data_IF_181596582435
#
_entry.id   IF_181596582435
#
_cell.length_a   1.000
_cell.length_b   1.000
_cell.length_c   1.000
_cell.angle_alpha   90.00
_cell.angle_beta   90.00
_cell.angle_gamma   90.00
#
_symmetry.space_group_name_H-M   'P 1'
#
loop_
_entity.id
_entity.type
_entity.pdbx_description
1 polymer ?
#
# COMPACT_ATOMS: atom_id res chain seq x y z
N UNK A 1 -14.43 10.41 -0.48
CA UNK A 1 -14.63 9.72 -1.76
C UNK A 1 -13.89 8.22 -0.26
N UNK A 2 -14.43 7.04 -1.30
CA UNK A 2 -14.09 5.88 -0.76
C UNK A 2 -12.91 5.06 -1.19
N UNK A 3 -12.41 5.84 -2.15
CA UNK A 3 -11.33 5.24 -3.38
C UNK A 3 -10.19 6.34 -3.19
N UNK A 4 -8.93 5.83 -2.56
CA UNK A 4 -7.33 6.50 -2.61
C UNK A 4 -6.86 6.01 -3.52
N UNK A 5 -6.44 6.90 -4.30
CA UNK A 5 -5.03 6.08 -5.41
C UNK A 5 -3.66 7.23 -5.02
N UNK A 6 -2.39 5.94 -4.79
CA UNK A 6 -1.01 6.47 -5.09
C UNK A 6 -0.36 5.44 -5.93
N UNK A 7 0.68 6.41 -5.69
CA UNK A 7 1.57 5.94 -6.84
C UNK A 7 3.16 5.18 -6.16
N UNK A 8 3.34 3.92 -6.36
CA UNK A 8 4.24 3.68 -5.78
C UNK A 8 5.64 2.84 -7.11
N UNK A 9 6.75 1.80 -6.67
CA UNK A 9 7.56 1.26 -7.72
C UNK A 9 7.49 -0.14 -7.04
N UNK A 10 7.59 -0.64 -8.48
CA UNK A 10 8.12 -2.19 -8.33
C UNK A 10 9.70 -2.21 -8.53
N UNK A 11 10.19 -3.28 -8.10
CA UNK A 11 11.78 -3.62 -8.46
C UNK A 11 11.93 -4.40 -9.24
N UNK A 12 12.13 -4.36 -10.40
CA UNK A 12 12.69 -5.47 -11.77
C UNK A 12 14.04 -5.12 -12.05
N UNK A 13 14.96 -6.28 -11.25
CA UNK A 13 16.74 -6.08 -11.30
C UNK A 13 16.95 -4.50 -10.96
N UNK A 14 17.25 -3.59 -12.23
CA UNK A 14 18.44 -2.33 -11.47
C UNK A 14 17.20 -1.11 -12.00
N UNK A 15 15.70 -1.63 -12.36
CA UNK A 15 14.38 -0.77 -12.71
C UNK A 15 13.70 -0.84 -11.66
N UNK A 16 12.67 0.41 -11.67
CA UNK A 16 11.86 -0.01 -10.86
C UNK A 16 10.38 1.26 -11.27
N UNK A 17 9.87 0.50 -12.02
CA UNK A 17 8.70 0.59 -13.08
C UNK A 17 7.43 1.23 -11.88
N UNK A 18 6.60 1.93 -12.39
CA UNK A 18 5.61 2.29 -11.66
C UNK A 18 4.40 1.59 -11.31
N UNK A 19 3.94 1.97 -10.07
CA UNK A 19 2.69 0.58 -9.82
C UNK A 19 1.72 1.94 -8.91
N UNK A 20 0.75 1.65 -9.26
CA UNK A 20 -0.37 2.23 -8.72
C UNK A 20 -0.95 1.73 -7.69
N UNK A 21 -1.41 2.20 -6.83
CA UNK A 21 -1.60 1.44 -5.63
C UNK A 21 -3.42 1.91 -5.48
N UNK A 22 -4.44 1.28 -5.76
CA UNK A 22 -5.88 1.94 -5.76
C UNK A 22 -6.61 1.00 -3.87
N UNK A 23 -7.05 2.26 -3.14
CA UNK A 23 -7.99 1.14 -2.15
C UNK A 23 -9.05 1.73 -2.24
N UNK A 24 -9.92 0.84 -2.05
CA UNK A 24 -11.41 0.81 -1.99
C UNK A 24 -12.10 0.28 -0.88
N UNK A 25 -13.20 1.35 -0.55
CA UNK A 25 -13.70 1.12 1.01
C UNK A 25 -15.23 1.13 0.46
N UNK A 26 -15.45 -0.34 0.23
CA UNK A 26 -17.01 -0.61 -0.46
C UNK A 26 -17.93 -0.94 1.55
N UNK A 27 -18.96 -0.69 1.28
CA UNK A 27 -20.15 -1.04 2.66
C UNK A 27 -20.16 -2.98 1.97
N UNK A 28 -20.41 -3.33 3.93
CA UNK A 28 -20.41 -4.98 3.40
C UNK A 28 -19.75 -5.63 4.61
N UNK A 29 -20.08 -6.99 4.68
CA UNK A 29 -19.08 -7.78 5.58
C UNK A 29 -17.74 -7.42 5.41
N UNK A 30 -17.14 -7.41 6.41
CA UNK A 30 -15.41 -6.68 6.79
C UNK A 30 -14.78 -8.11 5.65
N UNK A 31 -14.11 -7.73 4.82
CA UNK A 31 -13.31 -8.31 3.89
C UNK A 31 -11.75 -7.80 3.34
N UNK A 32 -10.40 -8.27 3.36
CA UNK A 32 -9.62 -7.36 2.82
C UNK A 32 -9.23 -8.30 1.80
N UNK A 33 -8.66 -7.60 0.59
CA UNK A 33 -8.37 -8.53 -0.69
C UNK A 33 -7.58 -7.65 -1.70
N UNK A 34 -6.70 -8.39 -2.26
CA UNK A 34 -5.37 -7.65 -2.81
C UNK A 34 -5.55 -8.37 -4.57
N UNK A 35 -5.63 -7.43 -5.10
CA UNK A 35 -5.63 -7.98 -6.74
C UNK A 35 -4.02 -7.03 -7.51
N UNK A 36 -4.20 -7.70 -8.76
CA UNK A 36 -2.88 -7.41 -9.67
C UNK A 36 -1.69 -8.45 -9.58
N UNK A 37 -1.74 -9.61 -9.31
CA UNK A 37 -0.79 -10.65 -8.85
C UNK A 37 -0.05 -10.43 -7.71
N UNK A 38 -0.35 -10.21 -6.67
CA UNK A 38 0.01 -10.36 -5.70
C UNK A 38 1.40 -11.76 -5.25
N UNK A 39 1.80 -11.65 -4.24
CA UNK A 39 3.00 -13.02 -4.43
C UNK A 39 2.47 -12.90 -2.47
N UNK A 40 2.99 -14.05 -2.13
CA UNK A 40 2.49 -14.29 -0.78
C UNK A 40 3.30 -13.25 0.89
N UNK A 41 3.90 -12.89 0.18
CA UNK A 41 4.56 -11.85 1.53
C UNK A 41 3.55 -10.59 0.90
N UNK A 42 3.10 -10.21 -0.12
CA UNK A 42 1.75 -9.04 -0.25
C UNK A 42 0.65 -9.61 0.32
N UNK A 43 0.39 -10.88 0.11
CA UNK A 43 -1.05 -11.08 0.56
C UNK A 43 -1.18 -11.46 2.41
N UNK A 44 0.04 -11.35 2.74
CA UNK A 44 0.36 -11.35 4.38
C UNK A 44 0.36 -9.83 4.74
N UNK A 45 0.20 -8.40 3.80
CA UNK A 45 0.38 -6.93 3.78
C UNK A 45 -0.84 -6.95 4.70
N UNK A 46 -1.81 -7.35 4.49
CA UNK A 46 -3.03 -7.61 5.62
C UNK A 46 -2.96 -7.61 6.78
N UNK A 47 -2.09 -8.12 7.26
CA UNK A 47 -1.95 -8.24 9.03
C UNK A 47 -1.38 -7.14 9.60
N UNK A 48 0.01 -7.55 8.60
CA UNK A 48 1.12 -6.10 8.86
C UNK A 48 0.12 -4.64 9.18
N UNK A 49 -0.40 -3.92 7.66
CA UNK A 49 -1.10 -2.92 8.01
C UNK A 49 -2.08 -2.66 8.64
N UNK A 50 -2.81 -4.22 9.41
CA UNK A 50 -3.92 -3.81 10.23
C UNK A 50 -3.32 -3.53 11.42
N UNK A 51 -2.37 -4.36 12.17
CA UNK A 51 -1.08 -4.48 13.23
C UNK A 51 -0.82 -2.81 13.29
N UNK A 52 0.01 -2.31 11.97
CA UNK A 52 0.74 -1.29 12.16
C UNK A 52 -0.56 0.02 12.62
N UNK A 53 -1.58 -0.16 11.30
CA UNK A 53 -2.44 0.98 12.03
C UNK A 53 -2.56 1.29 13.07
N UNK A 54 -3.60 0.15 13.76
CA UNK A 54 -3.81 -0.08 15.51
C UNK A 54 -2.83 0.66 16.28
N UNK A 55 -1.84 0.35 16.32
CA UNK A 55 -0.20 0.17 17.09
C UNK A 55 0.10 1.71 16.81
N UNK A 56 -0.58 2.57 15.27
CA UNK A 56 -0.05 3.97 15.04
C UNK A 56 -1.60 4.86 15.76
N UNK A 57 -2.60 4.29 16.04
CA UNK A 57 -3.75 4.58 16.86
C UNK A 57 -4.56 5.32 15.73
N UNK A 58 -4.91 4.46 14.67
CA UNK A 58 -5.59 4.75 13.72
C UNK A 58 -6.02 3.68 13.58
N UNK A 59 -7.57 3.62 13.44
CA UNK A 59 -8.76 3.06 13.00
C UNK A 59 -8.55 2.32 11.91
N UNK A 60 -8.93 0.28 12.18
CA UNK A 60 -8.67 0.16 10.74
C UNK A 60 -10.02 -0.29 10.22
N UNK A 61 -10.89 0.28 9.38
CA UNK A 61 -12.04 0.01 9.19
C UNK A 61 -12.58 -1.23 8.90
N UNK A 62 -13.85 -1.64 9.15
CA UNK A 62 -14.90 -2.23 9.68
C UNK A 62 -15.92 -2.50 8.30
N UNK A 63 -14.95 -2.76 7.30
CA UNK A 63 -15.68 -2.58 5.60
C UNK A 63 -14.87 -3.61 4.74
N UNK A 64 -15.61 -4.05 3.62
CA UNK A 64 -14.61 -3.94 3.08
C UNK A 64 -13.71 -3.67 1.79
N UNK A 65 -12.59 -3.75 2.23
CA UNK A 65 -11.56 -3.05 1.63
C UNK A 65 -11.09 -4.04 0.11
N UNK A 66 -10.78 -3.09 -1.20
CA UNK A 66 -10.29 -4.05 -1.77
C UNK A 66 -8.53 -3.17 -2.06
N UNK A 67 -7.83 -3.63 -2.34
CA UNK A 67 -6.07 -3.42 -2.96
C UNK A 67 -6.43 -3.57 -4.26
N UNK A 68 -6.26 -2.64 -5.05
CA UNK A 68 -5.20 -2.82 -6.93
C UNK A 68 -4.32 -2.69 -6.98
N UNK A 69 -3.15 -3.59 -7.35
CA UNK A 69 -1.82 -2.98 -7.50
C UNK A 69 -1.65 -3.04 -9.11
N UNK A 70 -1.68 -1.99 -9.90
CA UNK A 70 -1.72 -1.66 -11.22
C UNK A 70 -0.12 -1.69 -11.60
N UNK A 71 0.51 -1.83 -12.59
CA UNK A 71 0.00 -2.86 -13.81
C UNK A 71 0.09 -4.33 -13.34
N UNK A 72 -1.48 -5.79 -13.78
CA UNK A 72 -1.42 -6.66 -13.39
C UNK A 72 -0.16 -7.50 -14.01
N UNK A 73 0.87 -7.10 -14.90
CA UNK A 73 1.69 -7.69 -15.66
C UNK A 73 3.06 -8.14 -15.08
N UNK A 74 3.56 -7.12 -13.91
CA UNK A 74 4.31 -6.86 -13.52
C UNK A 74 4.71 -7.83 -11.73
N UNK A 75 5.62 -8.43 -11.68
CA UNK A 75 5.71 -9.06 -10.98
C UNK A 75 5.80 -8.02 -9.51
N UNK A 76 5.09 -8.06 -7.96
CA UNK A 76 4.88 -7.59 -7.26
C UNK A 76 5.32 -8.28 -6.23
N UNK A 77 6.64 -8.47 -5.67
CA UNK A 77 7.35 -9.25 -4.43
C UNK A 77 8.17 -8.23 -3.54
N UNK A 78 7.61 -8.35 -2.66
CA UNK A 78 8.16 -7.05 -1.45
C UNK A 78 6.76 -6.80 -0.77
N UNK A 79 6.85 -6.85 0.68
CA UNK A 79 6.57 -5.76 1.89
C UNK A 79 6.24 -4.22 1.56
N UNK A 80 7.18 -3.27 0.26
CA UNK A 80 7.38 -2.26 0.33
C UNK A 80 5.76 -1.89 0.43
N UNK A 81 4.60 -2.05 -0.39
CA UNK A 81 3.52 -1.95 -0.51
C UNK A 81 2.94 -1.90 0.77
N UNK A 82 2.99 -2.17 1.59
CA UNK A 82 2.71 -1.87 3.08
C UNK A 82 2.20 -0.25 2.93
N UNK A 83 3.10 0.51 2.85
CA UNK A 83 3.01 1.80 3.57
C UNK A 83 1.81 2.31 2.24
N UNK A 84 1.85 1.89 1.49
CA UNK A 84 1.30 3.09 -0.05
C UNK A 84 -0.27 2.51 0.77
N UNK A 85 -0.72 0.81 0.72
CA UNK A 85 -1.48 0.47 1.19
C UNK A 85 -2.27 1.15 2.64
N UNK A 86 -1.68 0.94 3.64
CA UNK A 86 -1.99 1.79 4.82
C UNK A 86 -2.49 2.86 4.64
N UNK A 87 -1.83 3.95 3.87
CA UNK A 87 -1.63 5.26 3.41
C UNK A 87 -3.09 5.65 3.18
N UNK A 88 -3.13 4.68 2.04
CA UNK A 88 -4.89 4.17 1.34
C UNK A 88 -6.27 4.11 1.92
N UNK A 89 -5.91 3.39 3.10
CA UNK A 89 -6.98 3.39 3.43
C UNK A 89 -7.33 4.22 4.67
N UNK A 90 -6.44 5.08 5.43
CA UNK A 90 -6.52 5.77 6.52
C UNK A 90 -7.22 7.12 5.52
N UNK A 91 -6.41 7.59 4.08
CA UNK A 91 -7.04 8.58 3.10
C UNK A 91 -8.67 8.01 2.51
N UNK A 92 -8.33 6.55 2.52
CA UNK A 92 -9.98 6.25 1.88
C UNK A 92 -11.58 6.07 3.16
N UNK A 93 -10.67 6.22 4.54
CA UNK A 93 -11.68 5.85 5.51
C UNK A 93 -11.57 7.60 6.38
N UNK A 94 -10.92 8.27 5.66
CA UNK A 94 -11.08 10.26 5.90
C UNK A 94 -10.04 10.28 7.03
N UNK A 95 -9.43 9.64 7.28
CA UNK A 95 -8.06 9.49 8.31
C UNK A 95 -7.55 10.33 8.75
N UNK A 96 -6.91 10.75 6.75
CA UNK A 96 -5.71 11.95 6.61
C UNK A 96 -6.82 12.65 5.79
N UNK A 97 -6.03 13.88 5.29
CA UNK A 97 -6.27 14.87 4.69
C UNK A 97 -5.13 14.40 3.70
N UNK A 98 -5.76 14.08 2.18
CA UNK A 98 -4.97 13.80 1.18
C UNK A 98 -4.32 14.63 -0.11
N UNK A 99 -4.10 15.86 1.02
CA UNK A 99 -3.28 17.30 -0.21
C UNK A 99 -2.24 16.89 -0.44
N UNK A 100 -2.11 16.58 -1.79
CA UNK A 100 -0.55 16.15 -2.29
C UNK A 100 -0.47 14.66 -2.19
N UNK A 101 -0.64 13.82 -2.10
CA UNK A 101 -0.51 12.47 -2.83
C UNK A 101 -0.12 12.14 -3.95
N UNK A 102 -1.10 12.76 -4.83
CA UNK A 102 -0.17 12.45 -6.44
C UNK A 102 1.04 13.19 -6.62
N UNK A 103 1.79 14.05 -5.58
CA UNK A 103 3.21 14.69 -5.70
C UNK A 103 3.90 13.59 -5.08
N UNK A 104 3.97 12.27 -4.28
CA UNK A 104 4.18 11.29 -4.09
C UNK A 104 4.45 10.21 -4.38
N UNK A 105 5.80 9.64 -4.45
CA UNK A 105 5.62 7.82 -4.39
C UNK A 105 5.97 7.62 -3.15
N UNK A 106 5.58 6.58 -3.15
CA UNK A 106 5.36 6.04 -1.59
C UNK A 106 5.78 4.38 -1.53
N UNK A 107 7.31 3.85 -0.85
CA UNK A 107 7.64 2.63 -0.30
C UNK A 107 7.93 3.03 1.32
N UNK A 108 7.59 1.72 1.52
CA UNK A 108 7.59 1.23 2.78
C UNK A 108 7.56 -0.01 3.06
N UNK A 109 7.96 -0.69 4.32
CA UNK A 109 7.49 -2.02 4.69
C UNK A 109 7.17 -1.58 6.22
N UNK A 110 5.75 -2.20 6.65
CA UNK A 110 5.35 -1.91 7.76
C UNK A 110 5.72 -3.23 8.80
N UNK A 111 6.24 -2.84 10.14
CA UNK A 111 6.03 -3.81 11.16
C UNK A 111 4.71 -4.10 12.25
N UNK A 112 4.91 -5.33 12.49
CA UNK A 112 3.20 -5.49 13.33
C UNK A 112 2.98 -3.64 14.85
N UNK A 113 4.50 -3.49 15.06
CA UNK A 113 4.40 -2.52 16.43
C UNK A 113 4.03 -0.91 15.38
N UNK A 114 4.12 -1.32 14.60
CA UNK A 114 3.90 0.54 13.54
C UNK A 114 4.77 1.74 13.09
N UNK A 115 5.90 0.28 13.15
CA UNK A 115 7.63 0.97 12.94
C UNK A 115 7.80 0.88 10.96
N UNK A 116 8.08 2.16 10.60
CA UNK A 116 8.45 1.87 9.15
C UNK A 116 9.63 1.25 9.09
N UNK A 117 9.95 0.17 8.41
CA UNK A 117 11.13 -0.22 7.93
C UNK A 117 11.58 0.44 6.42
N UNK A 118 12.60 0.19 6.42
CA UNK A 118 13.87 0.31 4.96
C UNK A 118 13.16 -0.70 4.19
N UNK A 119 13.11 -0.30 2.78
CA UNK A 119 12.89 -0.91 1.46
C UNK A 119 14.35 -1.24 0.49
N UNK A 120 14.20 -2.38 0.17
CA UNK A 120 15.56 -2.55 -0.92
C UNK A 120 15.20 -2.03 -2.29
N UNK A 121 15.94 -1.75 -3.03
CA UNK A 121 15.51 -0.89 -4.41
C UNK A 121 15.67 0.51 -4.36
N UNK A 122 15.69 1.23 -2.68
CA UNK A 122 15.40 2.71 -2.79
C UNK A 122 16.10 3.59 -3.81
N UNK A 123 17.66 3.11 -3.85
CA UNK A 123 18.38 3.87 -5.28
C UNK A 123 17.36 3.93 -6.49
N UNK A 124 17.49 2.55 -6.83
CA UNK A 124 16.51 2.33 -8.22
C UNK A 124 15.26 3.04 -8.51
N UNK A 125 14.46 2.92 -7.24
CA UNK A 125 13.22 3.84 -7.43
C UNK A 125 13.57 5.68 -7.31
N UNK A 126 15.11 6.24 -6.98
CA UNK A 126 15.48 7.15 -7.04
C UNK A 126 15.89 7.69 -8.08
N UNK A 127 17.10 6.85 -8.74
CA UNK A 127 17.71 6.54 -10.12
C UNK A 127 17.53 7.84 -11.35
N UNK A 128 15.85 7.14 -11.39
CA UNK A 128 15.46 8.18 -12.66
C UNK A 128 13.80 8.93 -12.16
N UNK A 129 13.87 9.35 -11.11
CA UNK A 129 12.66 10.04 -10.70
C UNK A 129 12.75 11.43 -10.76
#
# INVERSE_FOLDING_TARGET
>A
MSLAVLHSRALSGLDAPEVTVEVHLANGLPSFTIVGLPDTEVKESRDRVRAALVNSRFEFPARRITVNLAPAELPKESGRFDLPIALGILAASRQLQVDGFSKYEFAGELSLTGELRPVRGALAMTWRA
#
